data_IF_846807637425
#
_entry.id   IF_846807637425
#
_cell.length_a   1.000
_cell.length_b   1.000
_cell.length_c   1.000
_cell.angle_alpha   90.00
_cell.angle_beta   90.00
_cell.angle_gamma   90.00
#
_symmetry.space_group_name_H-M   'P 1'
#
loop_
_entity.id
_entity.type
_entity.pdbx_description
1 polymer ?
#
# COMPACT_ATOMS: atom_id res chain seq x y z
N UNK A 1 26.54 -14.65 2.72
CA UNK A 1 25.81 -14.30 1.78
C UNK A 1 25.20 -13.29 1.76
N UNK A 2 26.00 -12.10 0.80
CA UNK A 2 25.42 -11.34 0.65
C UNK A 2 24.91 -11.19 -0.95
N UNK A 3 24.12 -11.86 -1.51
CA UNK A 3 24.00 -12.16 -2.68
C UNK A 3 22.51 -12.01 -3.37
N UNK A 4 21.74 -11.49 -3.01
CA UNK A 4 20.19 -11.45 -3.47
C UNK A 4 19.60 -9.96 -3.45
N UNK A 5 20.53 -9.29 -3.36
CA UNK A 5 19.87 -7.35 -3.46
C UNK A 5 19.65 -6.50 -4.64
N UNK A 6 19.96 -7.06 -5.48
CA UNK A 6 19.43 -6.32 -6.58
C UNK A 6 19.58 -7.38 -8.54
N UNK A 7 18.17 -7.59 -8.39
CA UNK A 7 17.57 -8.29 -9.74
C UNK A 7 15.92 -8.07 -9.38
N UNK A 8 15.24 -7.07 -9.44
CA UNK A 8 14.24 -6.83 -9.78
C UNK A 8 13.87 -5.40 -10.65
N UNK A 9 15.27 -4.97 -11.68
CA UNK A 9 15.34 -4.05 -12.81
C UNK A 9 14.28 -4.39 -14.16
N UNK A 10 12.78 -4.07 -13.96
CA UNK A 10 12.38 -3.59 -15.42
C UNK A 10 11.44 -5.01 -16.01
N UNK A 11 10.60 -5.14 -15.32
CA UNK A 11 9.84 -6.22 -16.03
C UNK A 11 8.30 -6.12 -15.09
N UNK A 12 8.06 -5.20 -14.29
CA UNK A 12 6.86 -5.24 -13.64
C UNK A 12 5.76 -3.75 -14.09
N UNK A 13 6.09 -3.52 -15.28
CA UNK A 13 5.60 -2.11 -15.62
C UNK A 13 4.35 -2.11 -16.37
N UNK A 14 3.93 -3.69 -17.04
CA UNK A 14 2.85 -4.02 -17.72
C UNK A 14 1.52 -4.18 -17.23
N UNK A 15 1.82 -5.32 -15.39
CA UNK A 15 1.09 -5.53 -15.01
C UNK A 15 0.21 -4.83 -13.73
N UNK A 16 0.92 -3.67 -13.73
CA UNK A 16 0.76 -2.90 -12.30
C UNK A 16 0.33 -1.70 -12.82
N UNK A 17 -0.85 -1.16 -12.89
CA UNK A 17 -2.17 -0.34 -12.42
C UNK A 17 -1.81 1.22 -13.11
N UNK A 18 -0.70 1.18 -14.32
CA UNK A 18 -0.28 3.01 -14.47
C UNK A 18 -2.04 3.68 -14.64
N UNK A 19 -2.75 3.21 -15.64
CA UNK A 19 -3.73 4.07 -16.76
C UNK A 19 -4.99 4.32 -15.66
N UNK A 20 -5.24 3.26 -14.72
CA UNK A 20 -6.86 3.70 -13.81
C UNK A 20 -6.18 4.49 -12.63
N UNK A 21 -4.73 4.54 -12.25
CA UNK A 21 -4.57 5.52 -11.62
C UNK A 21 -4.16 6.70 -11.78
N UNK A 22 -3.61 7.04 -12.85
CA UNK A 22 -3.92 8.58 -13.58
C UNK A 22 -4.90 8.81 -13.94
N UNK A 23 -5.98 8.35 -14.21
CA UNK A 23 -7.49 8.54 -14.62
C UNK A 23 -8.27 8.65 -13.57
N UNK A 24 -8.19 7.85 -12.51
CA UNK A 24 -9.49 7.84 -11.55
C UNK A 24 -8.99 7.65 -10.10
N UNK A 25 -7.66 8.22 -10.05
CA UNK A 25 -6.97 8.02 -8.66
C UNK A 25 -6.77 7.05 -7.87
N UNK A 26 -6.42 7.56 -6.53
CA UNK A 26 -5.70 6.38 -5.36
C UNK A 26 -6.85 5.48 -5.32
N UNK A 27 -8.33 5.83 -4.96
CA UNK A 27 -9.23 4.74 -4.49
C UNK A 27 -9.83 4.01 -5.53
N UNK A 28 -9.63 3.90 -6.84
CA UNK A 28 -9.77 3.44 -7.78
C UNK A 28 -8.46 2.07 -8.26
N UNK A 29 -7.25 2.66 -7.92
CA UNK A 29 -6.25 1.96 -8.00
C UNK A 29 -5.90 1.22 -6.51
N UNK A 30 -6.83 1.23 -5.49
CA UNK A 30 -6.35 0.57 -4.53
C UNK A 30 -7.76 -0.91 -4.50
N UNK A 31 -8.82 -0.52 -5.00
CA UNK A 31 -10.02 -1.24 -5.16
C UNK A 31 -9.58 -2.27 -6.38
N UNK A 32 -8.68 -1.93 -7.38
CA UNK A 32 -8.27 -2.90 -8.46
C UNK A 32 -7.22 -3.60 -7.83
N UNK A 33 -6.51 -2.81 -6.67
CA UNK A 33 -5.70 -3.79 -6.06
C UNK A 33 -5.88 -4.77 -5.24
N UNK A 34 -6.69 -4.61 -4.58
CA UNK A 34 -8.01 -5.45 -3.96
C UNK A 34 -8.34 -6.61 -4.10
N UNK A 35 -8.92 -6.18 -5.88
CA UNK A 35 -9.53 -7.41 -6.28
C UNK A 35 -8.56 -8.61 -7.29
N UNK A 36 -7.20 -7.70 -7.38
CA UNK A 36 -6.30 -8.24 -7.87
C UNK A 36 -5.46 -9.76 -6.89
N UNK A 37 -5.45 -9.15 -5.53
CA UNK A 37 -5.00 -9.26 -4.56
C UNK A 37 -6.22 -11.15 -4.02
N UNK A 38 -7.48 -10.73 -4.32
CA UNK A 38 -8.45 -11.77 -4.24
C UNK A 38 -8.19 -13.10 -5.33
N UNK A 39 -8.07 -12.63 -6.58
CA UNK A 39 -8.23 -12.99 -7.77
C UNK A 39 -7.07 -13.74 -7.97
N UNK A 40 -5.82 -13.56 -7.62
CA UNK A 40 -4.46 -14.09 -7.71
C UNK A 40 -4.07 -14.98 -6.51
N UNK A 41 -4.20 -14.65 -5.11
CA UNK A 41 -4.05 -14.94 -4.50
C UNK A 41 -4.92 -15.51 -3.60
N UNK A 42 -6.32 -15.46 -3.68
CA UNK A 42 -7.60 -16.08 -2.53
C UNK A 42 -7.43 -14.85 -1.18
N UNK A 43 -6.68 -14.02 -1.44
CA UNK A 43 -6.49 -12.77 -0.03
C UNK A 43 -7.57 -11.66 -0.22
N UNK A 44 -8.09 -12.02 0.96
CA UNK A 44 -9.39 -10.57 0.76
C UNK A 44 -9.08 -9.51 1.69
N UNK A 45 -8.62 -8.32 0.63
CA UNK A 45 -8.30 -6.78 1.54
C UNK A 45 -9.94 -6.13 1.62
N UNK A 46 -10.45 -5.44 2.88
CA UNK A 46 -11.20 -4.41 3.08
C UNK A 46 -10.60 -3.42 2.35
N UNK A 47 -11.87 -2.55 1.78
CA UNK A 47 -10.92 -0.92 1.90
C UNK A 47 -12.04 0.01 2.42
N UNK A 48 -11.71 1.13 3.36
CA UNK A 48 -11.97 1.85 4.50
C UNK A 48 -11.74 3.13 3.81
N UNK A 49 -11.57 4.01 2.63
CA UNK A 49 -11.45 5.44 1.92
C UNK A 49 -12.81 6.22 2.51
N UNK A 50 -12.09 7.14 2.89
CA UNK A 50 -12.59 8.54 2.85
C UNK A 50 -12.65 9.35 2.02
N UNK A 51 -13.81 9.83 1.90
CA UNK A 51 -14.07 10.54 0.41
C UNK A 51 -12.99 12.33 0.28
N UNK A 52 -11.63 11.88 -0.51
CA UNK A 52 -10.99 12.97 -0.06
C UNK A 52 -10.19 13.16 -1.62
N UNK A 53 -9.53 14.30 -2.16
CA UNK A 53 -8.79 14.41 -3.20
C UNK A 53 -7.21 14.56 -3.12
N UNK A 54 -6.66 13.71 -3.80
CA UNK A 54 -5.38 13.94 -3.55
C UNK A 54 -4.90 14.56 -4.95
N UNK A 55 -3.69 15.44 -5.08
CA UNK A 55 -4.22 16.26 -6.00
C UNK A 55 -2.52 15.88 -6.87
N UNK A 56 -1.82 15.62 -6.07
CA UNK A 56 -0.41 15.37 -6.27
C UNK A 56 -0.36 13.65 -6.87
N UNK A 57 0.27 14.04 -8.09
CA UNK A 57 0.19 12.57 -8.59
C UNK A 57 1.45 11.87 -8.28
N UNK A 58 2.78 12.32 -7.55
CA UNK A 58 3.47 11.66 -6.95
C UNK A 58 3.47 11.17 -5.84
N UNK A 59 2.79 12.01 -4.86
CA UNK A 59 2.20 11.28 -3.70
C UNK A 59 0.68 9.95 -4.21
N UNK A 60 0.06 9.92 -5.24
CA UNK A 60 -0.36 8.53 -5.17
C UNK A 60 -0.05 7.69 -5.61
N UNK A 61 0.79 8.05 -6.35
CA UNK A 61 1.85 6.99 -6.65
C UNK A 61 2.59 5.95 -5.61
N UNK A 62 3.43 7.24 -4.80
CA UNK A 62 4.10 6.73 -3.48
C UNK A 62 2.91 5.90 -2.82
N UNK A 63 1.59 6.47 -2.52
CA UNK A 63 0.90 5.32 -1.61
C UNK A 63 0.17 4.50 -1.73
N UNK A 64 0.29 4.35 -3.56
CA UNK A 64 -0.29 3.35 -4.29
C UNK A 64 0.78 2.41 -4.15
N UNK A 65 2.00 2.27 -4.41
CA UNK A 65 3.01 1.24 -4.40
C UNK A 65 3.17 1.24 -2.85
N UNK A 66 3.18 1.84 -1.75
CA UNK A 66 3.47 1.76 -0.48
C UNK A 66 2.19 0.49 -0.25
N UNK A 67 0.76 0.71 -0.61
CA UNK A 67 -0.30 -0.39 -0.53
C UNK A 67 -0.03 -1.61 -0.43
N UNK A 68 0.60 -1.64 -2.17
CA UNK A 68 0.92 -2.89 -2.59
C UNK A 68 2.17 -3.49 -2.09
N UNK A 69 2.96 -3.14 -1.31
CA UNK A 69 4.03 -3.35 -0.68
C UNK A 69 3.40 -4.15 0.44
N UNK A 70 3.00 -3.41 1.48
CA UNK A 70 2.35 -4.16 2.65
C UNK A 70 1.61 -5.05 2.68
N UNK A 71 0.45 -5.11 1.38
CA UNK A 71 -0.27 -5.81 1.15
C UNK A 71 0.75 -7.46 0.91
N UNK A 72 1.17 -7.17 -0.11
CA UNK A 72 2.14 -8.27 -0.32
C UNK A 72 2.82 -8.99 0.88
N UNK A 73 3.89 -8.19 1.87
CA UNK A 73 4.26 -8.59 2.93
C UNK A 73 2.79 -9.41 3.98
N UNK A 74 1.94 -9.03 4.19
CA UNK A 74 1.16 -9.55 4.73
C UNK A 74 0.77 -10.95 4.09
N UNK A 75 0.63 -10.91 2.72
CA UNK A 75 0.49 -11.94 2.35
C UNK A 75 1.33 -13.12 2.17
N UNK A 76 2.59 -12.70 2.53
CA UNK A 76 3.76 -13.67 2.48
C UNK A 76 3.94 -14.48 3.57
N UNK A 77 3.71 -13.10 4.67
CA UNK A 77 4.51 -13.56 6.26
C UNK A 77 3.33 -13.91 7.60
N UNK A 78 2.20 -12.89 7.22
CA UNK A 78 1.31 -12.85 8.28
C UNK A 78 0.89 -14.30 8.78
N UNK A 79 0.24 -14.95 7.93
CA UNK A 79 -0.07 -16.35 8.02
C UNK A 79 -1.58 -16.36 8.10
N UNK A 80 -2.44 -14.88 7.70
CA UNK A 80 -3.68 -14.67 7.73
C UNK A 80 -4.11 -14.69 5.91
N UNK A 81 -5.15 -14.30 5.48
CA UNK A 81 -6.11 -14.47 4.29
C UNK A 81 -6.63 -13.45 4.24
N UNK A 82 -6.90 -12.55 5.07
CA UNK A 82 -7.28 -10.95 4.98
C UNK A 82 -6.39 -9.52 5.55
N UNK A 83 -6.40 -8.86 5.29
CA UNK A 83 -6.07 -7.52 5.57
C UNK A 83 -7.03 -6.32 4.90
N UNK A 84 -7.16 -5.16 5.99
CA UNK A 84 -7.95 -3.43 5.92
C UNK A 84 -6.55 -2.66 5.27
N UNK A 85 -7.35 -1.81 4.26
CA UNK A 85 -6.85 -0.87 4.11
C UNK A 85 -7.11 0.31 4.58
N UNK A 86 -7.35 1.33 5.24
CA UNK A 86 -7.71 2.71 5.52
C UNK A 86 -7.01 3.76 4.78
N UNK A 87 -7.69 4.11 4.39
CA UNK A 87 -7.09 5.96 3.54
C UNK A 87 -7.96 6.98 4.35
N UNK A 88 -7.20 7.67 5.20
CA UNK A 88 -8.13 8.77 6.03
C UNK A 88 -7.36 10.18 6.18
N UNK A 89 -8.01 11.27 6.26
CA UNK A 89 -7.33 12.15 6.56
C UNK A 89 -7.17 12.56 8.14
N UNK A 90 -6.03 13.25 8.59
CA UNK A 90 -5.67 13.30 10.03
C UNK A 90 -5.40 14.87 9.96
N UNK A 91 -6.69 15.57 10.40
CA UNK A 91 -6.80 17.09 10.23
C UNK A 91 -6.63 17.34 8.55
N UNK A 92 -5.82 19.05 8.79
CA UNK A 92 -5.67 19.80 7.90
C UNK A 92 -5.05 19.36 6.44
N UNK A 93 -3.85 18.70 6.71
CA UNK A 93 -3.36 18.63 5.69
C UNK A 93 -2.22 16.54 5.23
N UNK A 94 -2.75 16.21 6.30
CA UNK A 94 -2.59 15.07 6.64
C UNK A 94 -3.12 13.98 6.13
N UNK A 95 -2.37 13.03 5.36
CA UNK A 95 -2.90 11.99 4.70
C UNK A 95 -2.66 10.59 5.62
N UNK A 96 -3.30 10.08 5.85
CA UNK A 96 -2.76 8.54 6.19
C UNK A 96 -3.31 7.33 5.66
N UNK A 97 -2.27 6.47 5.84
CA UNK A 97 -2.90 5.14 4.64
C UNK A 97 -2.29 4.32 6.04
N UNK A 98 -3.11 3.09 6.22
CA UNK A 98 -3.41 2.36 7.44
C UNK A 98 -3.15 0.78 6.50
N UNK A 99 -2.58 -0.07 6.56
CA UNK A 99 -2.72 -1.40 6.45
C UNK A 99 -2.41 -2.36 7.79
N UNK A 100 -3.48 -2.77 7.95
CA UNK A 100 -3.67 -3.65 8.97
C UNK A 100 -4.19 -4.96 8.60
N UNK A 101 -3.49 -6.09 9.10
CA UNK A 101 -3.97 -7.68 9.30
C UNK A 101 -4.01 -8.40 10.76
N UNK A 102 -4.61 -9.06 10.87
CA UNK A 102 -4.72 -9.76 12.40
C UNK A 102 -3.95 -11.15 12.20
N UNK A 103 -2.52 -10.95 11.79
CA UNK A 103 -2.08 -11.83 11.71
C UNK A 103 -0.92 -11.90 13.14
N UNK A 104 0.23 -12.39 12.99
CA UNK A 104 0.98 -12.84 13.63
C UNK A 104 2.11 -11.12 14.08
N UNK A 105 2.16 -10.20 13.45
CA UNK A 105 3.00 -8.95 13.85
C UNK A 105 4.46 -9.25 13.16
N UNK A 106 5.27 -7.84 12.46
CA UNK A 106 6.35 -7.75 12.21
C UNK A 106 7.41 -7.59 13.43
N UNK A 107 8.31 -7.97 13.35
CA UNK A 107 9.40 -6.96 14.32
C UNK A 107 10.08 -6.00 13.62
N UNK A 108 9.40 -5.66 12.65
CA UNK A 108 9.91 -5.02 11.48
C UNK A 108 9.46 -3.54 11.09
N UNK A 109 9.99 -1.99 12.41
CA UNK A 109 8.94 -1.23 12.47
C UNK A 109 9.33 -0.42 10.91
N UNK A 110 8.62 -0.41 9.59
CA UNK A 110 8.95 0.98 8.77
C UNK A 110 7.85 1.66 8.57
N UNK A 111 8.15 3.04 9.19
CA UNK A 111 7.49 4.34 9.11
C UNK A 111 8.20 5.06 7.87
N UNK A 112 6.92 4.88 7.09
CA UNK A 112 7.23 6.00 5.81
C UNK A 112 7.01 7.81 6.74
N UNK A 113 7.91 8.18 7.48
CA UNK A 113 7.64 9.75 7.62
C UNK A 113 7.86 10.34 6.83
N UNK A 114 7.06 11.37 5.81
CA UNK A 114 7.46 12.31 5.00
C UNK A 114 7.24 13.34 6.02
N UNK A 115 8.71 13.64 6.32
CA UNK A 115 9.44 15.03 6.97
C UNK A 115 8.62 16.36 7.50
N UNK A 116 8.65 16.13 8.69
CA UNK A 116 8.21 16.89 9.61
C UNK A 116 8.53 16.67 11.44
N UNK A 117 9.90 16.59 11.24
CA UNK A 117 10.37 16.17 12.85
C UNK A 117 10.30 15.51 14.02
N UNK A 118 11.26 14.87 14.26
CA UNK A 118 11.15 14.42 15.68
C UNK A 118 10.92 12.84 16.28
N UNK A 119 12.49 12.01 16.47
CA UNK A 119 12.39 10.67 16.89
C UNK A 119 12.20 10.98 18.63
N UNK A 120 11.27 10.18 18.88
CA UNK A 120 11.31 9.63 20.54
C UNK A 120 11.29 8.40 20.33
N UNK A 121 11.84 7.00 20.64
CA UNK A 121 11.66 5.73 20.93
C UNK A 121 10.23 5.19 20.90
#
# INVERSE_FOLDING_TARGET
>A
MISESIQSSRSITAELSPPILYQNGLPAGLNWLARSMQEKYGFAVELKLEDFVISQQDLIIVLFQSARELLFNTLKHSGVKSAIVALVKNGSDRIELVVSDAGKGFDECFSIRNSGRRLIF
#
